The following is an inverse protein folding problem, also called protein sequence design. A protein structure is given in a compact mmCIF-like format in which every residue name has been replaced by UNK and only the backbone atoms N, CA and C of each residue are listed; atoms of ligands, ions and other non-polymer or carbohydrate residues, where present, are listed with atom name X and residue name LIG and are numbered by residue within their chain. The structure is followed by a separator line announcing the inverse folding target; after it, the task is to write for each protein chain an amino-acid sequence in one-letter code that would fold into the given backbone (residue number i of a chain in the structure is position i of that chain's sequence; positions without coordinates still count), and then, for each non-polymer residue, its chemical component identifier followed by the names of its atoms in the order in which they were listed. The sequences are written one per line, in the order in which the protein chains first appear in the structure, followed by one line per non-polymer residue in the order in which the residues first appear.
data_IF_145271210737
#
_entry.id   IF_145271210737
#
_cell.length_a   1.000
_cell.length_b   1.000
_cell.length_c   1.000
_cell.angle_alpha   90.00
_cell.angle_beta   90.00
_cell.angle_gamma   90.00
#
_symmetry.space_group_name_H-M   'P 1'
#
loop_
_entity.id
_entity.type
_entity.pdbx_description
1 polymer ?
#
# COMPACT_ATOMS: atom_id res chain seq x y z
N UNK A 1 -0.12 0.43 -38.17
CA UNK A 1 -1.32 0.83 -37.00
C UNK A 1 -0.80 0.46 -35.65
N UNK A 2 -0.12 1.58 -34.69
CA UNK A 2 0.76 0.89 -33.94
C UNK A 2 -0.49 1.15 -32.48
N UNK A 3 -1.16 -0.22 -32.42
CA UNK A 3 -2.24 -0.35 -31.11
C UNK A 3 -1.89 0.31 -29.92
N UNK A 4 -2.63 1.51 -29.41
CA UNK A 4 -1.93 1.98 -28.25
C UNK A 4 -2.62 1.42 -27.06
N UNK A 5 -1.92 0.60 -26.39
CA UNK A 5 -1.94 -0.14 -25.27
C UNK A 5 -2.92 0.98 -24.29
N UNK A 6 -3.89 0.29 -23.80
CA UNK A 6 -4.97 0.48 -22.63
C UNK A 6 -4.03 0.98 -21.65
N UNK A 7 -4.73 1.59 -20.79
CA UNK A 7 -4.36 1.45 -19.42
C UNK A 7 -4.05 0.54 -18.35
N UNK A 8 -5.16 -0.26 -18.48
CA UNK A 8 -5.24 -2.11 -17.80
C UNK A 8 -3.92 -2.89 -18.33
N UNK A 9 -3.35 -2.86 -19.87
CA UNK A 9 -2.55 -3.08 -20.36
C UNK A 9 -0.95 -2.48 -19.72
N UNK A 10 -0.85 -1.33 -19.71
CA UNK A 10 0.49 -0.89 -18.99
C UNK A 10 0.71 -1.18 -17.50
N UNK A 11 -0.22 -1.27 -16.89
CA UNK A 11 -0.42 -1.45 -15.25
C UNK A 11 -0.34 -3.05 -15.14
N UNK A 12 -0.47 -3.67 -16.39
CA UNK A 12 0.02 -4.65 -15.94
C UNK A 12 1.55 -5.71 -16.58
N UNK A 13 1.52 -5.01 -17.39
CA UNK A 13 3.17 -4.79 -17.91
C UNK A 13 3.67 -3.95 -16.32
N UNK A 14 3.94 -3.00 -16.06
CA UNK A 14 4.24 -2.42 -15.37
C UNK A 14 4.33 -3.28 -13.80
N UNK A 15 3.47 -4.05 -13.31
CA UNK A 15 3.03 -5.10 -12.18
C UNK A 15 4.04 -6.06 -12.40
N UNK A 16 3.97 -6.60 -14.04
CA UNK A 16 4.77 -7.97 -13.84
C UNK A 16 6.17 -7.75 -13.34
N UNK A 17 7.07 -6.29 -13.65
CA UNK A 17 8.61 -6.11 -13.28
C UNK A 17 8.62 -5.89 -11.86
N UNK A 18 7.55 -4.60 -11.34
CA UNK A 18 7.97 -3.71 -10.38
C UNK A 18 6.60 -4.04 -9.55
N UNK A 19 5.93 -4.91 -9.32
CA UNK A 19 4.75 -4.96 -8.84
C UNK A 19 5.16 -5.65 -7.02
N UNK A 20 5.07 -5.25 -6.28
CA UNK A 20 5.06 -5.58 -4.84
C UNK A 20 3.68 -6.17 -4.09
N UNK A 21 4.01 -7.65 -4.29
CA UNK A 21 2.76 -8.99 -3.55
C UNK A 21 2.29 -7.88 -2.23
N UNK A 22 1.70 -8.78 -2.07
CA UNK A 22 1.24 -8.32 -0.31
C UNK A 22 1.59 -9.54 -0.10
N UNK A 23 1.99 -9.46 1.35
CA UNK A 23 2.42 -9.99 2.95
C UNK A 23 1.36 -10.82 3.85
N UNK A 24 0.74 -11.45 3.66
CA UNK A 24 -0.89 -11.64 4.26
C UNK A 24 -0.32 -12.83 5.01
N UNK A 25 0.49 -13.47 6.07
CA UNK A 25 0.12 -14.98 6.18
C UNK A 25 -0.51 -16.12 6.82
N UNK A 26 -0.93 -17.00 6.65
CA UNK A 26 -2.27 -17.49 6.67
C UNK A 26 -2.92 -16.63 8.57
N UNK A 27 -2.06 -16.64 9.68
CA UNK A 27 -1.96 -16.55 10.71
C UNK A 27 -1.79 -15.33 11.07
N UNK A 28 -1.97 -14.38 10.32
CA UNK A 28 -2.10 -12.88 10.22
C UNK A 28 -3.57 -12.36 10.87
N UNK A 29 -3.29 -11.72 12.12
CA UNK A 29 -4.31 -10.86 13.04
C UNK A 29 -4.42 -9.39 12.69
N UNK A 30 -3.48 -9.09 12.36
CA UNK A 30 -3.64 -7.35 12.00
C UNK A 30 -2.92 -7.47 10.56
N UNK A 31 -3.71 -6.34 9.49
CA UNK A 31 -3.25 -6.34 8.59
C UNK A 31 -2.74 -4.62 7.81
N UNK A 32 -1.71 -3.99 7.89
CA UNK A 32 -1.95 -3.29 7.46
C UNK A 32 -1.86 -3.00 6.13
N UNK A 33 -2.91 -1.86 5.65
CA UNK A 33 -2.83 -1.23 4.42
C UNK A 33 -2.63 0.51 3.99
N UNK A 34 -0.99 0.58 3.11
CA UNK A 34 -0.44 1.57 2.91
C UNK A 34 -0.72 2.25 1.16
N UNK A 35 -0.12 3.11 1.04
CA UNK A 35 -0.42 3.60 -0.34
C UNK A 35 -0.12 2.87 -1.87
N UNK A 36 1.55 2.96 -2.10
CA UNK A 36 1.93 2.24 -2.75
C UNK A 36 3.21 1.96 -2.36
N UNK A 37 3.92 1.55 -2.95
CA UNK A 37 5.52 0.58 -2.64
C UNK A 37 6.67 2.00 -3.52
N UNK A 38 7.64 2.27 -2.57
CA UNK A 38 8.12 2.52 -2.73
C UNK A 38 10.09 1.70 -3.43
N UNK A 39 11.50 2.44 -3.89
CA UNK A 39 12.53 2.17 -4.41
C UNK A 39 12.59 1.00 -3.50
N UNK A 40 12.21 0.91 -2.42
CA UNK A 40 13.26 0.04 -1.15
C UNK A 40 12.37 -1.64 -1.15
N UNK A 41 10.73 -1.46 -1.37
CA UNK A 41 9.71 -2.07 -1.68
C UNK A 41 10.08 -3.25 -2.88
N UNK A 42 10.67 -2.50 -3.93
CA UNK A 42 10.85 -3.28 -5.01
C UNK A 42 12.33 -3.68 -4.79
N UNK A 43 13.42 -3.16 -4.11
CA UNK A 43 14.33 -3.73 -4.00
C UNK A 43 13.99 -5.37 -2.97
N UNK A 44 13.54 -5.42 -2.10
CA UNK A 44 13.38 -6.46 -0.91
C UNK A 44 11.43 -7.19 -1.33
N UNK A 45 10.86 -7.20 -2.44
CA UNK A 45 9.97 -7.80 -2.44
C UNK A 45 8.60 -7.80 -1.66
N UNK A 46 8.86 -6.83 -1.05
CA UNK A 46 8.11 -7.08 0.19
C UNK A 46 7.48 -5.10 0.72
N UNK A 47 5.66 -5.12 1.41
CA UNK A 47 5.23 -3.80 1.52
C UNK A 47 6.39 -3.20 2.51
N UNK A 48 6.56 -1.93 2.78
CA UNK A 48 6.82 -1.05 4.21
C UNK A 48 8.59 -1.61 4.42
N UNK A 49 9.33 -2.06 3.17
CA UNK A 49 10.40 -2.26 3.27
C UNK A 49 11.05 -0.76 3.59
N UNK A 50 10.89 0.41 3.36
CA UNK A 50 11.37 1.60 3.42
C UNK A 50 11.92 2.47 4.98
N UNK A 51 11.70 3.03 4.76
CA UNK A 51 12.15 3.95 6.50
C UNK A 51 10.61 4.02 6.84
N UNK A 52 9.62 4.29 6.25
CA UNK A 52 8.37 4.03 7.24
C UNK A 52 8.16 2.86 7.80
N UNK A 53 8.85 1.35 7.13
CA UNK A 53 8.67 0.21 7.97
C UNK A 53 9.79 -0.08 9.08
N UNK A 54 10.92 1.48 9.18
CA UNK A 54 11.38 1.45 10.10
C UNK A 54 10.67 1.92 11.52
N UNK A 55 9.88 2.92 11.21
CA UNK A 55 9.11 3.76 12.22
C UNK A 55 7.98 2.35 12.96
N UNK A 56 7.38 1.93 12.38
CA UNK A 56 6.70 0.72 12.04
C UNK A 56 7.29 -0.46 13.02
N UNK A 57 8.50 -0.86 12.54
CA UNK A 57 8.72 -2.08 13.57
C UNK A 57 9.58 -1.52 14.82
N UNK A 58 9.96 -0.59 15.17
CA UNK A 58 10.39 0.34 16.19
C UNK A 58 9.02 0.21 17.16
N UNK A 59 8.00 0.33 16.71
CA UNK A 59 6.57 0.73 17.74
C UNK A 59 5.98 -0.72 17.68
N UNK A 60 5.60 -0.98 17.00
CA UNK A 60 4.85 -2.73 16.70
C UNK A 60 5.73 -3.85 17.17
N UNK A 61 7.22 -3.55 17.47
CA UNK A 61 7.94 -4.99 17.66
C UNK A 61 9.07 -4.76 18.53
N UNK A 62 9.55 -3.19 18.74
CA UNK A 62 10.62 -2.86 19.71
C UNK A 62 11.85 -3.51 19.05
N UNK A 63 12.26 -3.01 17.19
CA UNK A 63 13.18 -3.68 16.91
C UNK A 63 14.02 -2.51 15.76
N UNK A 64 14.75 -2.27 15.70
CA UNK A 64 15.71 -1.90 14.49
C UNK A 64 15.45 -1.89 13.03
N UNK A 65 15.02 -3.18 12.85
CA UNK A 65 14.83 -3.46 11.33
C UNK A 65 13.46 -2.55 10.67
N UNK A 66 13.45 -2.94 9.52
CA UNK A 66 12.51 -2.82 8.64
C UNK A 66 11.21 -3.57 8.70
N UNK A 67 9.86 -3.47 9.25
CA UNK A 67 8.67 -3.91 9.36
C UNK A 67 8.38 -5.22 8.07
N UNK A 68 8.33 -4.71 6.99
CA UNK A 68 8.32 -5.84 5.78
C UNK A 68 9.25 -6.72 5.75
N UNK A 69 10.97 -6.91 5.82
CA UNK A 69 11.92 -7.86 5.49
C UNK A 69 11.91 -8.04 7.13
N UNK A 70 11.55 -7.49 8.09
CA UNK A 70 11.39 -8.13 9.53
C UNK A 70 10.45 -9.54 9.43
N UNK A 71 9.03 -8.59 9.21
CA UNK A 71 7.91 -9.78 9.06
C UNK A 71 8.41 -10.85 7.99
N UNK A 72 8.53 -10.92 6.74
CA UNK A 72 8.62 -11.85 5.83
C UNK A 72 9.37 -12.55 6.12
N UNK A 73 10.89 -12.42 7.16
CA UNK A 73 11.63 -13.70 7.84
C UNK A 73 11.32 -14.53 8.25
N UNK A 74 10.02 -14.19 9.00
CA UNK A 74 9.22 -15.69 9.66
C UNK A 74 7.79 -14.78 10.13
N UNK A 75 6.72 -14.80 8.77
CA UNK A 75 5.73 -13.93 8.87
C UNK A 75 5.12 -15.35 10.16
N UNK A 76 5.01 -16.10 10.63
CA UNK A 76 4.12 -16.64 11.19
C UNK A 76 4.68 -16.19 12.52
N UNK A 77 5.40 -16.22 13.07
CA UNK A 77 6.24 -15.23 14.50
C UNK A 77 5.53 -14.06 14.66
N UNK A 78 5.18 -13.12 13.49
CA UNK A 78 4.62 -11.43 13.57
C UNK A 78 3.30 -11.75 13.86
N UNK A 79 2.50 -12.73 13.17
CA UNK A 79 0.89 -12.57 12.30
C UNK A 79 0.55 -11.49 11.71
N UNK A 80 1.50 -10.64 11.60
CA UNK A 80 1.16 -9.27 10.63
C UNK A 80 1.10 -9.54 9.43
N UNK A 81 -0.12 -8.57 8.57
CA UNK A 81 0.12 -9.16 7.02
C UNK A 81 -0.16 -7.14 6.68
N UNK A 82 0.78 -7.28 5.85
CA UNK A 82 1.10 -5.85 5.62
C UNK A 82 1.18 -6.07 3.84
N UNK A 83 -0.08 -5.19 3.41
CA UNK A 83 -0.55 -4.70 1.88
C UNK A 83 -0.30 -3.05 1.02
N UNK A 84 -0.68 -2.94 -0.13
CA UNK A 84 -0.85 -1.39 -0.33
C UNK A 84 -2.14 -1.49 -1.40
N UNK A 85 -2.36 -0.10 -1.53
CA UNK A 85 -3.87 0.10 -2.53
C UNK A 85 -3.02 -0.45 -3.53
N UNK A 86 -1.90 0.14 -4.09
CA UNK A 86 -1.97 -0.03 -5.38
C UNK A 86 -0.57 -1.08 -5.56
N UNK A 87 -0.26 -2.24 -6.22
CA UNK A 87 0.79 -2.74 -5.70
C UNK A 87 1.76 -2.21 -6.95
N UNK A 88 2.24 -1.37 -7.51
CA UNK A 88 3.05 -0.92 -8.19
C UNK A 88 3.67 0.49 -7.53
N UNK A 89 4.41 1.18 -7.87
CA UNK A 89 5.00 2.46 -7.35
C UNK A 89 4.07 3.45 -7.87
N UNK A 90 3.46 4.58 -7.35
CA UNK A 90 2.48 5.48 -8.10
C UNK A 90 3.38 6.53 -8.23
N UNK A 91 4.97 6.62 -7.89
CA UNK A 91 5.82 7.56 -7.81
C UNK A 91 6.67 7.90 -9.05
N UNK A 92 7.18 8.70 -9.69
CA UNK A 92 8.11 8.03 -11.34
C UNK A 92 9.24 7.61 -10.93
N UNK A 93 10.06 8.76 -9.77
CA UNK A 93 10.99 8.09 -9.28
C UNK A 93 11.64 6.96 -8.56
N UNK A 94 10.52 6.14 -8.18
CA UNK A 94 10.90 4.67 -7.94
C UNK A 94 11.91 4.07 -8.77
N UNK A 95 11.35 4.26 -10.41
CA UNK A 95 11.69 3.91 -11.42
C UNK A 95 12.62 4.25 -11.80
N UNK A 96 13.35 4.73 -11.27
CA UNK A 96 14.89 6.18 -11.94
C UNK A 96 16.56 5.36 -12.16
N UNK A 97 16.32 3.94 -11.10
CA UNK A 97 17.18 3.08 -11.43
C UNK A 97 16.94 1.81 -12.33
N UNK A 98 15.78 2.21 -12.77
CA UNK A 98 15.42 0.48 -13.89
C UNK A 98 15.66 0.62 -15.44
N UNK A 99 15.64 -0.28 -15.54
CA UNK A 99 15.17 -0.46 -17.36
C UNK A 99 14.40 0.15 -17.93
N UNK A 100 12.76 0.46 -16.96
CA UNK A 100 11.21 1.32 -17.22
C UNK A 100 11.66 2.50 -17.54
N UNK A 101 11.31 2.81 -18.87
CA UNK A 101 11.39 4.79 -18.87
C UNK A 101 10.21 5.18 -18.68
N UNK A 102 9.87 5.59 -17.53
CA UNK A 102 8.34 6.63 -17.67
C UNK A 102 7.75 7.42 -18.87
N UNK A 103 8.80 7.94 -19.58
CA UNK A 103 8.18 8.79 -20.85
C UNK A 103 7.64 8.20 -21.73
N UNK A 104 8.26 7.03 -22.03
CA UNK A 104 7.66 5.91 -22.90
C UNK A 104 5.91 5.28 -22.56
N UNK A 105 5.36 5.53 -21.47
CA UNK A 105 4.41 4.95 -21.30
C UNK A 105 3.32 6.28 -21.08
N UNK A 106 3.62 7.27 -22.23
CA UNK A 106 2.81 8.44 -22.28
C UNK A 106 1.93 8.86 -20.61
N UNK A 107 0.89 9.46 -20.65
CA UNK A 107 0.26 10.06 -19.69
C UNK A 107 -0.27 9.31 -18.50
N UNK A 108 0.10 7.51 -18.04
CA UNK A 108 0.53 6.25 -17.90
C UNK A 108 0.91 6.77 -16.14
N UNK A 109 2.29 7.19 -16.14
CA UNK A 109 2.75 7.47 -15.11
C UNK A 109 2.10 8.98 -14.51
N UNK A 110 2.14 10.03 -15.23
CA UNK A 110 1.82 11.50 -14.68
C UNK A 110 0.08 11.28 -14.21
N UNK A 111 -0.56 9.81 -14.22
CA UNK A 111 -1.96 10.06 -14.22
C UNK A 111 -1.76 8.74 -12.15
N UNK A 112 -0.84 8.12 -12.64
CA UNK A 112 -0.63 7.41 -10.87
C UNK A 112 0.42 8.70 -10.07
N UNK A 113 0.25 9.24 -10.49
CA UNK A 113 1.20 10.43 -9.98
C UNK A 113 -0.11 11.58 -9.21
N UNK A 114 -0.53 11.80 -10.23
CA UNK A 114 -1.89 12.54 -10.10
C UNK A 114 -2.84 11.76 -9.03
N UNK A 115 -3.06 10.71 -9.36
CA UNK A 115 -4.43 10.03 -8.74
C UNK A 115 -3.52 9.76 -7.19
N UNK A 116 -2.50 9.18 -6.40
CA UNK A 116 -1.41 9.38 -5.24
C UNK A 116 -1.74 10.74 -4.30
N UNK A 117 -1.09 11.76 -5.32
CA UNK A 117 -1.14 12.93 -4.53
C UNK A 117 -2.95 14.06 -4.70
N UNK A 118 -3.87 13.01 -4.89
CA UNK A 118 -5.34 13.74 -5.60
C UNK A 118 -4.78 15.26 -6.12
N UNK A 119 -4.18 15.46 -7.53
CA UNK A 119 -3.72 16.19 -8.27
C UNK A 119 -4.45 16.10 -9.59
N UNK A 120 -5.49 16.68 -9.70
CA UNK A 120 -5.91 16.60 -11.30
C UNK A 120 -6.08 17.65 -12.23
N UNK A 121 -5.12 18.66 -11.99
CA UNK A 121 -4.30 19.71 -12.94
C UNK A 121 -4.02 19.17 -13.97
N UNK A 122 -4.67 19.76 -14.92
CA UNK A 122 -3.87 19.20 -16.41
C UNK A 122 -3.73 17.91 -16.64
N UNK A 123 -4.46 16.84 -16.46
CA UNK A 123 -5.12 15.44 -16.15
C UNK A 123 -6.28 15.52 -17.26
N UNK A 124 -6.29 14.84 -18.31
CA UNK A 124 -8.14 14.11 -18.46
C UNK A 124 -8.74 13.22 -17.72
N UNK A 125 -9.75 13.51 -17.37
CA UNK A 125 -10.57 13.25 -16.62
C UNK A 125 -10.66 11.40 -16.95
N UNK A 126 -11.43 11.31 -18.18
CA UNK A 126 -11.70 9.73 -18.31
C UNK A 126 -10.67 9.07 -18.09
N UNK A 127 -9.04 9.41 -18.57
CA UNK A 127 -8.09 8.04 -18.46
C UNK A 127 -7.84 8.22 -16.43
N UNK A 128 -8.06 8.78 -15.78
CA UNK A 128 -7.95 9.17 -14.62
C UNK A 128 -9.00 8.26 -13.77
N UNK A 129 -10.11 8.10 -14.28
CA UNK A 129 -11.82 7.35 -13.58
C UNK A 129 -10.94 6.16 -14.04
N UNK A 130 -10.91 5.77 -15.32
CA UNK A 130 -10.30 4.50 -15.72
C UNK A 130 -8.93 3.94 -14.63
N UNK A 131 -8.07 4.44 -14.80
CA UNK A 131 -6.98 4.10 -13.41
C UNK A 131 -7.34 4.06 -12.28
N UNK A 132 -8.43 5.05 -11.58
CA UNK A 132 -8.40 4.70 -10.18
C UNK A 132 -9.80 3.75 -10.20
N UNK A 133 -10.58 3.60 -11.02
CA UNK A 133 -11.59 2.35 -11.32
C UNK A 133 -10.57 1.32 -11.01
N UNK A 134 -9.67 1.23 -12.08
CA UNK A 134 -8.41 0.06 -12.11
C UNK A 134 -8.14 -0.39 -10.74
N UNK A 135 -7.37 0.57 -10.35
CA UNK A 135 -6.62 0.34 -8.91
C UNK A 135 -7.93 -0.14 -7.53
N UNK A 136 -8.73 0.41 -7.60
CA UNK A 136 -10.02 -0.05 -6.70
C UNK A 136 -10.58 -1.27 -7.17
N UNK A 137 -10.99 -1.63 -8.17
CA UNK A 137 -11.37 -3.47 -8.30
C UNK A 137 -10.27 -4.13 -7.78
N UNK A 138 -8.62 -3.96 -8.12
CA UNK A 138 -7.95 -4.64 -7.75
C UNK A 138 -7.67 -4.86 -6.06
N UNK A 139 -7.72 -3.47 -5.66
CA UNK A 139 -7.89 -3.50 -3.49
C UNK A 139 -9.11 -4.30 -3.98
N UNK A 140 -10.26 -4.23 -3.90
CA UNK A 140 -11.89 -4.58 -3.86
C UNK A 140 -11.65 -5.91 -3.64
N UNK A 141 -11.12 -6.75 -4.84
CA UNK A 141 -10.75 -8.12 -5.13
C UNK A 141 -9.71 -9.46 -4.14
N UNK A 142 -8.33 -8.13 -3.81
CA UNK A 142 -7.45 -8.89 -2.73
C UNK A 142 -8.33 -8.36 -1.29
N UNK A 143 -9.47 -7.27 -0.96
CA UNK A 143 -10.05 -7.30 0.21
C UNK A 143 -11.17 -8.71 0.25
N UNK A 144 -11.74 -8.54 -0.54
CA UNK A 144 -12.67 -9.85 -0.85
C UNK A 144 -12.22 -11.02 -0.29
N UNK A 145 -11.24 -11.12 -0.71
CA UNK A 145 -10.30 -12.53 -0.45
C UNK A 145 -9.95 -13.13 1.09
N UNK A 146 -10.34 -11.78 1.22
CA UNK A 146 -9.66 -11.85 3.03
C UNK A 146 -11.03 -11.72 4.07
N UNK A 147 -12.37 -11.70 3.58
CA UNK A 147 -13.55 -11.28 4.45
C UNK A 147 -14.11 -12.73 5.22
N UNK A 148 -13.57 -13.56 5.02
CA UNK A 148 -13.82 -14.63 5.89
C UNK A 148 -12.56 -14.76 7.27
N UNK A 149 -11.59 -14.46 6.89
CA UNK A 149 -10.43 -14.28 8.27
C UNK A 149 -10.76 -12.99 9.66
N UNK A 150 -10.63 -13.52 10.70
CA UNK A 150 -10.56 -12.52 11.94
C UNK A 150 -9.22 -11.81 11.94
N UNK A 151 -9.66 -10.70 11.19
CA UNK A 151 -8.42 -9.46 11.29
C UNK A 151 -9.07 -8.17 11.39
N UNK A 152 -7.50 -7.48 11.90
CA UNK A 152 -7.68 -6.10 12.55
C UNK A 152 -7.08 -5.43 10.90
N UNK A 153 -7.62 -4.53 10.60
CA UNK A 153 -7.63 -4.15 9.61
C UNK A 153 -7.16 -2.28 9.77
N UNK A 154 -5.76 -2.08 9.14
CA UNK A 154 -5.46 -0.72 9.79
C UNK A 154 -4.54 -0.07 8.60
N UNK A 155 -5.85 0.39 7.91
CA UNK A 155 -5.82 1.73 6.48
C UNK A 155 -4.69 2.80 7.50
N UNK A 156 -3.65 2.98 6.79
CA UNK A 156 -2.67 3.92 7.07
C UNK A 156 -2.46 5.18 6.25
N UNK A 157 -2.69 6.49 6.69
CA UNK A 157 -3.01 7.61 6.13
C UNK A 157 -3.92 8.18 5.13
N UNK A 158 -4.22 9.07 4.37
CA UNK A 158 -5.70 9.83 4.38
C UNK A 158 -5.64 8.76 2.90
N UNK A 159 -4.61 8.66 1.94
CA UNK A 159 -4.78 7.41 0.59
C UNK A 159 -6.00 6.43 0.97
N UNK A 160 -4.66 5.59 1.72
CA UNK A 160 -5.02 4.18 2.28
C UNK A 160 -6.78 4.33 2.70
N UNK A 161 -6.99 5.51 3.47
CA UNK A 161 -8.28 4.95 4.19
C UNK A 161 -9.66 5.89 3.19
N UNK A 162 -8.86 6.38 2.38
CA UNK A 162 -9.65 6.89 1.23
C UNK A 162 -10.33 5.50 0.37
N UNK A 163 -9.23 4.82 -0.09
CA UNK A 163 -9.13 3.78 -0.96
C UNK A 163 -10.31 2.71 -0.48
N UNK A 164 -9.98 2.66 0.50
CA UNK A 164 -10.24 1.36 1.65
C UNK A 164 -11.92 1.62 1.51
N UNK A 165 -11.67 2.86 1.68
CA UNK A 165 -13.96 3.50 2.19
C UNK A 165 -14.46 2.83 0.83
N UNK A 166 -13.91 3.33 -0.64
CA UNK A 166 -14.45 3.49 -1.88
C UNK A 166 -14.37 1.88 -2.33
N UNK A 167 -13.54 1.16 -1.54
CA UNK A 167 -13.51 -0.49 -2.09
C UNK A 167 -14.77 -1.27 -1.47
N UNK A 168 -15.96 -0.81 -0.59
CA UNK A 168 -16.81 -0.89 -0.61
C UNK A 168 -16.95 -2.62 0.56
N UNK A 169 -16.10 -2.99 0.40
CA UNK A 169 -15.84 -4.47 1.36
C UNK A 169 -15.87 -4.19 3.12
N UNK A 170 -16.98 -5.15 3.02
CA UNK A 170 -17.10 -5.24 4.70
C UNK A 170 -17.47 -6.62 5.03
N UNK A 171 -16.74 -6.67 6.22
CA UNK A 171 -16.98 -8.29 6.93
C UNK A 171 -17.24 -8.31 8.90
N UNK A 172 -18.35 -8.93 8.92
CA UNK A 172 -18.41 -9.49 10.85
C UNK A 172 -17.09 -9.32 11.24
N UNK A 173 -15.90 -10.01 10.37
CA UNK A 173 -14.79 -10.94 10.91
C UNK A 173 -14.15 -9.53 11.20
N UNK A 174 -14.20 -8.52 10.54
CA UNK A 174 -13.07 -7.53 10.64
C UNK A 174 -13.10 -6.65 11.38
N UNK A 175 -11.94 -6.26 12.45
CA UNK A 175 -12.31 -4.93 13.50
C UNK A 175 -11.26 -3.67 12.61
N UNK A 176 -11.72 -2.82 12.19
CA UNK A 176 -11.09 -1.46 11.81
C UNK A 176 -10.63 -0.61 12.41
N UNK A 177 -8.95 0.17 12.43
CA UNK A 177 -8.87 1.06 13.48
C UNK A 177 -8.40 2.40 12.43
N UNK A 178 -9.38 2.91 12.39
CA UNK A 178 -9.40 4.38 11.17
C UNK A 178 -8.25 5.28 11.93
N UNK A 179 -8.38 6.26 11.07
CA UNK A 179 -7.78 7.80 11.41
C UNK A 179 -5.97 7.42 11.65
N UNK A 180 -5.52 6.18 11.42
CA UNK A 180 -3.55 5.81 11.67
C UNK A 180 -3.33 6.90 10.86
N UNK A 181 -1.91 7.58 11.29
CA UNK A 181 -1.04 8.17 10.21
C UNK A 181 -0.35 7.23 9.21
N UNK A 182 -0.73 8.21 8.44
CA UNK A 182 0.65 6.73 7.68
C UNK A 182 2.23 7.19 8.10
N UNK A 183 3.06 6.17 8.15
CA UNK A 183 4.15 6.30 9.15
C UNK A 183 5.30 6.94 8.32
N UNK A 184 5.77 7.69 7.05
CA UNK A 184 6.49 8.31 6.27
C UNK A 184 6.43 9.35 7.41
N UNK A 185 7.70 10.23 7.09
CA UNK A 185 8.44 11.53 7.68
C UNK A 185 7.92 10.99 9.28
N UNK A 186 8.13 10.60 9.65
CA UNK A 186 8.47 9.54 11.07
C UNK A 186 6.97 10.00 12.11
N UNK A 187 5.88 10.01 11.28
CA UNK A 187 4.96 10.15 11.97
C UNK A 187 4.31 9.79 13.21
N UNK A 188 4.40 8.43 13.17
CA UNK A 188 4.11 7.74 14.09
C UNK A 188 5.25 8.04 15.49
N UNK A 189 6.08 8.26 15.57
CA UNK A 189 6.94 9.35 16.54
C UNK A 189 6.23 10.54 16.91
N UNK A 190 5.34 11.30 16.11
CA UNK A 190 5.23 12.87 16.47
C UNK A 190 3.96 11.99 17.51
N UNK A 191 4.13 13.73 18.41
CA UNK A 191 3.44 13.45 19.76
C UNK A 191 1.94 13.52 19.24
N UNK A 192 1.40 14.38 18.51
CA UNK A 192 0.43 14.32 17.97
C UNK A 192 -0.38 13.31 17.65
N UNK A 193 0.41 12.07 16.99
CA UNK A 193 -0.39 10.86 16.75
C UNK A 193 0.05 9.96 17.88
N UNK A 194 0.41 10.03 19.38
CA UNK A 194 0.65 9.54 19.92
C UNK A 194 -0.37 8.44 20.30
N UNK A 195 -1.41 9.16 20.51
CA UNK A 195 -2.66 8.03 21.29
C UNK A 195 -2.70 7.23 20.24
N UNK A 196 -2.96 7.66 18.77
CA UNK A 196 -3.53 6.60 17.70
C UNK A 196 -2.42 5.75 17.57
N UNK A 197 -0.87 5.85 17.96
CA UNK A 197 0.14 4.81 17.69
C UNK A 197 -0.04 4.07 18.53
N UNK A 198 -0.35 4.50 20.06
CA UNK A 198 -0.62 3.79 20.99
C UNK A 198 -1.83 2.67 21.38
N UNK A 199 -2.76 3.27 20.66
CA UNK A 199 -3.96 2.26 20.54
C UNK A 199 -3.64 0.79 18.96
N UNK A 200 -3.20 1.27 18.31
CA UNK A 200 -2.60 0.26 17.06
C UNK A 200 -1.65 -0.92 18.08
N UNK A 201 -0.18 -0.52 18.57
CA UNK A 201 0.44 -1.09 19.71
C UNK A 201 -0.32 -1.84 20.07
N UNK A 202 -1.34 -1.35 21.36
CA UNK A 202 -2.16 -1.99 22.17
C UNK A 202 -3.36 -3.36 21.38
N UNK A 203 -3.54 -2.64 20.29
CA UNK A 203 -4.41 -3.94 19.86
C UNK A 203 -3.60 -5.40 18.82
N UNK A 204 -2.49 -4.83 18.47
CA UNK A 204 -1.25 -5.29 18.21
C UNK A 204 -0.80 -6.95 19.28
N UNK A 205 -0.75 -6.79 20.27
CA UNK A 205 -0.43 -7.52 21.94
C UNK A 205 -1.54 -7.84 22.02
N UNK A 206 -2.55 -8.08 21.67
CA UNK A 206 -3.54 -8.64 22.68
C UNK A 206 -3.71 -10.01 21.43
#
# INVERSE_FOLDING_TARGET
MLVTQSLAEKFEEVAVEYGVPDLIPNNARMVFLLESPHTQELLHGVPVAGLSGGSMAKHLLGVSGKLGPVVKSDPERYRIGLMNVCQIPMQSNAYANTTLDPAAHGAFFPLLEGLRADRKKGLELAPWNELQALILDKLRARLQALVDRRLILVPCGAYAQKYFRLAGVHSANWQVVPDVPHPSFNNWDKERYRDKTAEVVARYQQ
#
